data_IF_432513911974
#
_entry.id   IF_432513911974
#
_cell.length_a   1.000
_cell.length_b   1.000
_cell.length_c   1.000
_cell.angle_alpha   90.00
_cell.angle_beta   90.00
_cell.angle_gamma   90.00
#
_symmetry.space_group_name_H-M   'P 1'
#
loop_
_entity.id
_entity.type
_entity.pdbx_description
1 polymer ?
#
# COMPACT_ATOMS: atom_id res chain seq x y z
N UNK A 1 7.97 0.31 25.05
CA UNK A 1 7.82 0.27 23.40
C UNK A 1 8.22 -1.76 23.12
N UNK A 2 7.53 -2.48 22.84
CA UNK A 2 7.66 -3.48 22.87
C UNK A 2 8.40 -3.78 21.53
N UNK A 3 9.91 -4.48 21.39
CA UNK A 3 10.81 -4.47 20.65
C UNK A 3 9.65 -5.33 18.97
N UNK A 4 9.51 -4.49 18.46
CA UNK A 4 8.61 -4.91 16.59
C UNK A 4 9.43 -5.58 15.50
N UNK A 5 10.51 -6.08 15.97
CA UNK A 5 11.29 -7.33 15.55
C UNK A 5 11.50 -8.59 15.58
N UNK A 6 10.46 -9.32 15.18
CA UNK A 6 10.28 -10.93 15.42
C UNK A 6 10.65 -11.02 13.67
N UNK A 7 11.49 -11.33 13.03
CA UNK A 7 11.63 -11.59 11.75
C UNK A 7 10.24 -12.62 11.34
N UNK A 8 9.17 -12.09 10.06
CA UNK A 8 8.53 -12.92 9.48
C UNK A 8 8.56 -14.61 9.34
N UNK A 9 9.73 -15.46 9.35
CA UNK A 9 10.20 -16.69 9.36
C UNK A 9 9.89 -17.24 10.63
N UNK A 10 9.65 -16.78 12.10
CA UNK A 10 9.49 -16.84 13.43
C UNK A 10 8.04 -17.36 12.83
N UNK A 11 6.89 -16.43 12.72
CA UNK A 11 5.74 -16.16 12.20
C UNK A 11 5.25 -17.88 11.57
N UNK A 12 5.83 -18.06 10.42
CA UNK A 12 5.25 -19.29 9.90
C UNK A 12 5.39 -20.21 10.21
N UNK A 13 6.80 -20.56 11.17
CA UNK A 13 7.12 -22.04 12.02
C UNK A 13 5.94 -22.42 13.06
N UNK A 14 5.63 -21.38 13.59
CA UNK A 14 4.21 -21.43 15.12
C UNK A 14 3.11 -22.48 14.32
N UNK A 15 3.33 -24.20 14.57
CA UNK A 15 2.21 -24.66 14.73
C UNK A 15 0.87 -24.34 15.25
N UNK A 16 -0.26 -23.73 15.31
CA UNK A 16 -1.44 -23.19 15.63
C UNK A 16 -1.97 -24.51 15.28
N UNK A 17 -2.92 -24.36 16.50
CA UNK A 17 -4.17 -25.59 16.80
C UNK A 17 -4.96 -25.20 15.52
N UNK A 18 -6.00 -25.79 14.83
CA UNK A 18 -6.67 -25.61 13.87
C UNK A 18 -8.00 -25.40 14.61
N UNK A 19 -8.40 -24.18 14.79
CA UNK A 19 -9.93 -23.65 14.66
C UNK A 19 -11.26 -23.94 13.62
N UNK A 20 -11.65 -24.57 14.33
CA UNK A 20 -13.24 -25.08 13.68
C UNK A 20 -14.31 -23.96 14.02
N UNK A 21 -15.42 -23.31 13.09
CA UNK A 21 -16.30 -22.65 13.42
C UNK A 21 -17.06 -23.40 13.93
N UNK A 22 -17.59 -22.53 15.46
CA UNK A 22 -18.69 -23.42 15.88
C UNK A 22 -20.08 -22.91 15.71
N UNK A 23 -20.76 -22.08 14.77
CA UNK A 23 -21.79 -21.29 14.18
C UNK A 23 -21.47 -21.84 12.82
N UNK A 24 -21.41 -22.99 12.25
CA UNK A 24 -21.17 -22.51 10.91
C UNK A 24 -22.46 -22.92 9.38
N UNK A 25 -23.65 -23.26 10.73
CA UNK A 25 -24.60 -23.76 10.17
C UNK A 25 -25.38 -22.13 9.67
N UNK A 26 -24.76 -21.17 10.36
CA UNK A 26 -25.68 -19.66 9.96
C UNK A 26 -24.78 -19.21 9.21
N UNK A 27 -24.09 -19.58 8.57
CA UNK A 27 -23.40 -18.93 7.30
C UNK A 27 -23.09 -19.25 5.66
N UNK A 28 -22.94 -18.80 4.84
CA UNK A 28 -22.65 -19.52 3.61
C UNK A 28 -21.56 -20.51 3.71
N UNK A 29 -21.55 -21.03 3.02
CA UNK A 29 -20.25 -21.88 2.71
C UNK A 29 -19.22 -20.96 2.47
N UNK A 30 -19.30 -20.18 1.19
CA UNK A 30 -18.30 -19.30 0.92
C UNK A 30 -18.18 -18.44 2.24
N UNK A 31 -18.97 -17.69 3.16
CA UNK A 31 -18.38 -16.76 4.42
C UNK A 31 -17.57 -17.98 5.21
N UNK A 32 -18.24 -19.20 5.61
CA UNK A 32 -17.61 -20.41 6.59
C UNK A 32 -16.21 -20.45 6.02
N UNK A 33 -15.56 -20.44 4.31
CA UNK A 33 -14.48 -21.17 4.26
C UNK A 33 -13.58 -19.77 4.36
N UNK A 34 -14.57 -18.16 4.38
CA UNK A 34 -13.64 -16.77 4.28
C UNK A 34 -13.00 -17.11 6.18
N UNK A 35 -13.92 -17.48 6.96
CA UNK A 35 -13.89 -17.21 8.67
C UNK A 35 -12.53 -18.20 8.81
N UNK A 36 -13.07 -19.41 8.83
CA UNK A 36 -11.97 -20.27 8.69
C UNK A 36 -10.35 -20.33 8.58
N UNK A 37 -10.62 -19.76 7.60
CA UNK A 37 -8.94 -18.94 6.63
C UNK A 37 -8.50 -18.14 7.78
N UNK A 38 -9.53 -17.20 8.00
CA UNK A 38 -9.19 -15.94 9.32
C UNK A 38 -8.63 -16.43 10.50
N UNK A 39 -9.64 -17.51 10.92
CA UNK A 39 -8.91 -18.27 12.24
C UNK A 39 -7.64 -19.15 12.09
N UNK A 40 -7.48 -19.70 11.26
CA UNK A 40 -6.43 -20.38 10.86
C UNK A 40 -5.32 -19.29 10.47
N UNK A 41 -5.25 -18.70 10.13
CA UNK A 41 -3.50 -17.77 9.26
C UNK A 41 -2.50 -17.24 10.51
N UNK A 42 -1.99 -18.01 10.58
CA UNK A 42 -0.76 -17.79 11.92
C UNK A 42 -0.52 -15.92 11.38
N UNK A 43 -0.37 -15.01 10.56
CA UNK A 43 -0.47 -13.31 10.26
C UNK A 43 -1.44 -13.09 10.66
N UNK A 44 -2.60 -13.56 10.71
CA UNK A 44 -3.76 -12.74 11.62
C UNK A 44 -4.04 -12.38 13.34
N UNK A 45 -3.32 -13.86 13.54
CA UNK A 45 -2.88 -14.27 15.08
C UNK A 45 -1.97 -13.30 15.57
N UNK A 46 -1.06 -13.39 14.80
CA UNK A 46 -0.13 -11.93 14.96
C UNK A 46 0.00 -11.13 14.82
N UNK A 47 -0.56 -10.39 13.96
CA UNK A 47 -1.25 -8.79 13.71
C UNK A 47 -1.94 -8.60 14.80
N UNK A 48 -2.79 -9.18 15.53
CA UNK A 48 -3.43 -9.31 16.91
C UNK A 48 -2.66 -9.04 17.69
N UNK A 49 -2.05 -10.16 18.14
CA UNK A 49 -0.77 -10.24 19.14
C UNK A 49 -0.13 -8.66 18.79
N UNK A 50 0.46 -7.91 17.71
CA UNK A 50 1.47 -7.05 18.00
C UNK A 50 0.50 -5.98 17.91
N UNK A 51 -0.55 -5.85 17.86
CA UNK A 51 -1.71 -4.17 17.55
C UNK A 51 -1.30 -4.07 16.27
N UNK A 52 -1.08 -4.37 15.33
CA UNK A 52 -1.09 -4.42 13.97
C UNK A 52 -2.50 -4.41 13.44
N UNK A 53 -3.55 -3.55 12.81
CA UNK A 53 -4.37 -3.06 12.15
C UNK A 53 -4.98 -4.65 11.04
N UNK A 54 -4.03 -5.14 10.50
CA UNK A 54 -4.27 -5.68 9.90
C UNK A 54 -3.14 -6.60 9.50
N UNK A 55 -3.70 -8.03 9.02
CA UNK A 55 -2.25 -8.73 8.26
C UNK A 55 -1.06 -8.28 7.12
N UNK A 56 -2.09 -8.26 6.01
CA UNK A 56 -1.02 -6.86 5.50
C UNK A 56 0.48 -6.36 5.88
N UNK A 57 0.34 -5.82 7.07
CA UNK A 57 1.31 -5.13 8.13
C UNK A 57 2.80 -6.04 7.63
N UNK A 58 2.57 -7.61 7.63
CA UNK A 58 3.62 -8.55 7.10
C UNK A 58 4.07 -8.64 5.96
N UNK A 59 3.07 -8.13 5.13
CA UNK A 59 3.88 -7.85 3.61
C UNK A 59 4.30 -7.07 3.19
N UNK A 60 4.48 -5.64 3.87
CA UNK A 60 5.38 -4.94 4.23
C UNK A 60 6.42 -5.18 4.64
N UNK A 61 6.57 -5.43 5.80
CA UNK A 61 8.02 -5.90 6.76
C UNK A 61 8.65 -6.57 5.82
N UNK A 62 8.11 -7.81 5.25
CA UNK A 62 8.81 -8.84 4.47
C UNK A 62 9.38 -7.99 3.05
N UNK A 63 8.51 -7.30 2.79
CA UNK A 63 9.64 -6.04 1.18
C UNK A 63 10.31 -5.37 1.69
N UNK A 64 10.19 -4.65 2.97
CA UNK A 64 11.18 -4.14 3.82
C UNK A 64 12.47 -4.80 3.79
N UNK A 65 12.26 -5.93 4.59
CA UNK A 65 13.38 -6.71 5.09
C UNK A 65 14.25 -7.21 3.78
N UNK A 66 13.85 -7.51 2.91
CA UNK A 66 14.41 -7.51 1.71
C UNK A 66 15.01 -6.35 0.80
N UNK A 67 14.38 -5.29 0.77
CA UNK A 67 14.47 -4.13 -0.15
C UNK A 67 15.29 -3.24 0.58
N UNK A 68 14.96 -3.08 2.25
CA UNK A 68 15.34 -1.81 2.38
C UNK A 68 15.16 -0.60 2.55
N UNK A 69 14.06 -0.40 2.31
CA UNK A 69 13.60 1.20 2.12
C UNK A 69 12.89 1.71 2.59
N UNK A 70 12.40 1.22 3.89
CA UNK A 70 11.68 2.26 4.99
C UNK A 70 12.88 2.86 5.85
N UNK A 71 12.65 3.98 6.38
CA UNK A 71 13.67 4.37 7.45
C UNK A 71 12.88 5.77 8.23
N UNK A 72 14.34 6.35 8.36
CA UNK A 72 13.79 7.40 9.46
C UNK A 72 14.24 8.80 7.95
N UNK A 73 13.79 9.97 8.39
CA UNK A 73 14.27 11.16 7.31
C UNK A 73 13.03 10.56 6.36
N UNK A 74 12.42 10.01 5.72
CA UNK A 74 12.05 9.32 4.35
C UNK A 74 10.29 10.17 4.58
N UNK A 75 10.37 10.44 3.19
CA UNK A 75 9.24 10.82 2.78
C UNK A 75 8.26 9.19 2.01
N UNK A 76 7.12 9.20 2.63
CA UNK A 76 6.40 8.06 2.01
C UNK A 76 5.10 8.54 1.62
N UNK A 77 4.24 7.99 0.75
CA UNK A 77 3.25 7.98 -0.11
C UNK A 77 2.63 6.56 0.43
N UNK A 78 1.68 6.70 0.57
CA UNK A 78 0.86 4.97 0.97
C UNK A 78 -0.76 4.88 0.11
N UNK A 79 -0.82 4.50 -0.66
CA UNK A 79 -1.94 4.56 -1.70
C UNK A 79 -2.80 3.22 -1.43
N UNK A 80 -4.19 2.68 -1.28
CA UNK A 80 -4.50 2.01 -0.62
C UNK A 80 -4.41 2.07 0.72
N UNK A 81 -4.58 3.18 1.14
CA UNK A 81 -3.69 2.86 3.20
C UNK A 81 -5.02 2.07 4.20
N UNK A 82 -6.15 2.10 4.02
CA UNK A 82 -6.77 1.19 4.63
C UNK A 82 -7.02 -0.22 5.07
N UNK A 83 -6.93 -0.42 6.50
CA UNK A 83 -7.43 0.31 7.47
C UNK A 83 -5.90 0.83 8.31
N UNK A 84 -4.71 1.21 7.09
CA UNK A 84 -3.37 1.25 8.31
C UNK A 84 -2.53 0.32 8.52
N UNK A 85 -3.05 -0.82 8.37
CA UNK A 85 -1.54 -1.99 8.58
C UNK A 85 -0.26 -1.55 7.94
N UNK A 86 0.09 -0.90 6.53
CA UNK A 86 1.29 -0.65 6.16
C UNK A 86 1.86 0.57 6.47
N UNK A 87 0.96 1.29 6.73
CA UNK A 87 1.06 3.07 7.62
C UNK A 87 1.90 2.33 8.83
N UNK A 88 1.02 1.74 9.86
CA UNK A 88 1.67 1.36 10.74
C UNK A 88 3.40 1.05 10.99
N UNK A 89 3.61 0.02 10.01
CA UNK A 89 4.80 -0.07 9.92
C UNK A 89 6.03 0.87 9.71
N UNK A 90 5.11 1.78 8.29
CA UNK A 90 5.73 2.61 7.86
C UNK A 90 5.74 3.96 8.58
N UNK A 91 5.19 4.29 9.82
CA UNK A 91 5.49 4.81 10.69
C UNK A 91 6.61 4.66 11.65
N UNK A 92 5.58 3.59 12.36
CA UNK A 92 7.22 3.06 13.54
C UNK A 92 8.80 2.98 12.70
N UNK A 93 8.83 2.94 11.59
CA UNK A 93 10.03 2.95 10.63
C UNK A 93 10.60 4.36 10.45
N UNK A 94 10.04 5.46 10.59
CA UNK A 94 10.16 7.31 10.26
C UNK A 94 10.17 6.93 11.97
N UNK A 95 10.01 6.79 12.89
CA UNK A 95 10.26 6.95 14.45
C UNK A 95 10.15 8.62 14.61
N UNK A 96 9.31 9.05 14.09
CA UNK A 96 8.49 10.77 14.36
C UNK A 96 9.57 11.64 13.42
N UNK A 97 9.90 11.10 12.32
CA UNK A 97 11.08 11.53 11.59
C UNK A 97 10.68 11.71 10.18
N UNK A 98 10.49 12.58 9.30
CA UNK A 98 9.75 12.61 8.06
C UNK A 98 8.66 12.61 7.74
N UNK A 99 7.81 11.97 7.17
CA UNK A 99 6.64 12.23 6.28
C UNK A 99 5.80 11.29 6.23
N UNK A 100 4.70 10.71 6.35
CA UNK A 100 3.91 9.56 6.32
C UNK A 100 2.49 10.18 5.72
N UNK A 101 1.65 9.93 4.28
CA UNK A 101 0.79 10.98 4.01
C UNK A 101 0.36 9.33 3.08
N UNK A 102 -0.88 8.67 3.63
CA UNK A 102 -1.63 7.93 2.61
C UNK A 102 -3.43 8.60 2.48
N UNK A 103 -3.62 7.69 1.31
CA UNK A 103 -5.13 7.70 0.47
C UNK A 103 -5.58 6.46 0.09
N UNK A 104 -7.04 6.40 0.78
CA UNK A 104 -7.93 5.25 0.47
C UNK A 104 -9.40 5.70 0.24
N UNK A 105 -9.59 5.21 -0.87
CA UNK A 105 -11.26 5.55 -0.87
C UNK A 105 -11.98 4.88 0.70
N UNK A 106 -11.83 4.29 1.69
CA UNK A 106 -12.27 4.07 2.88
C UNK A 106 -11.18 4.70 4.01
N UNK A 107 -12.34 4.81 5.08
CA UNK A 107 -11.19 6.02 5.88
C UNK A 107 -10.50 4.97 6.50
N UNK A 108 -9.49 5.86 6.96
CA UNK A 108 -8.29 5.28 7.58
C UNK A 108 -8.24 6.08 9.38
N UNK A 109 -8.18 4.91 10.81
CA UNK A 109 -8.10 5.67 11.94
C UNK A 109 -7.10 6.55 11.81
N UNK A 110 -6.89 7.20 12.57
CA UNK A 110 -5.55 8.58 13.00
C UNK A 110 -4.53 7.76 13.20
N UNK A 111 -3.51 8.08 12.85
CA UNK A 111 -1.95 7.01 13.24
C UNK A 111 -1.25 8.60 13.67
N UNK A 112 -0.47 8.78 14.25
CA UNK A 112 0.79 9.60 14.88
C UNK A 112 1.67 9.18 13.90
N UNK A 113 1.98 10.50 13.64
CA UNK A 113 3.24 10.73 12.24
C UNK A 113 2.77 10.70 10.72
N UNK A 114 0.91 10.19 10.57
CA UNK A 114 0.68 9.93 9.39
C UNK A 114 -0.78 10.93 9.09
N UNK A 115 -0.74 11.36 7.75
CA UNK A 115 -1.93 12.13 7.70
C UNK A 115 -2.79 11.49 6.21
N UNK A 116 -3.25 11.21 6.35
CA UNK A 116 -5.08 10.25 5.91
C UNK A 116 -5.91 11.30 5.19
N UNK A 117 -5.90 10.69 3.68
CA UNK A 117 -7.05 11.81 2.69
C UNK A 117 -7.86 9.91 2.69
N UNK A 118 -9.44 10.12 2.75
CA UNK A 118 -10.57 10.00 2.26
C UNK A 118 -10.98 10.17 0.68
N UNK A 119 -10.28 9.58 -0.19
CA UNK A 119 -10.92 9.86 -1.67
C UNK A 119 -10.36 8.76 -2.39
N UNK A 120 -11.34 8.53 -3.43
CA UNK A 120 -10.92 7.51 -4.46
C UNK A 120 -9.71 8.34 -5.39
N UNK A 121 -8.66 7.68 -5.34
CA UNK A 121 -7.80 8.30 -6.06
C UNK A 121 -7.73 7.99 -7.56
N UNK A 122 -8.37 7.28 -8.00
CA UNK A 122 -9.12 7.78 -9.77
C UNK A 122 -9.74 8.73 -9.92
N UNK A 123 -10.55 9.65 -8.90
CA UNK A 123 -11.21 11.23 -9.09
C UNK A 123 -9.95 11.94 -9.28
N UNK A 124 -10.60 12.83 -9.97
CA UNK A 124 -9.89 14.39 -10.47
C UNK A 124 -9.44 14.89 -9.29
N UNK A 125 -8.63 15.27 -8.99
CA UNK A 125 -7.96 16.07 -7.71
C UNK A 125 -7.26 15.33 -6.59
N UNK A 126 -7.30 13.99 -6.96
CA UNK A 126 -6.77 12.84 -5.89
C UNK A 126 -4.90 13.52 -6.03
N UNK A 127 -4.27 13.48 -7.11
CA UNK A 127 -2.92 13.07 -7.39
C UNK A 127 -2.42 14.78 -6.64
N UNK A 128 -3.16 16.06 -7.07
CA UNK A 128 -3.04 17.52 -6.86
C UNK A 128 -3.69 17.11 -5.15
N UNK A 129 -4.09 16.59 -4.20
CA UNK A 129 -4.63 17.05 -3.22
C UNK A 129 -3.29 16.24 -2.58
N UNK A 130 -2.67 14.83 -3.04
CA UNK A 130 -1.45 14.42 -2.06
C UNK A 130 -0.42 15.06 -2.51
N UNK A 131 -0.12 16.00 -4.05
CA UNK A 131 0.66 16.91 -3.96
C UNK A 131 0.54 17.63 -2.76
N UNK A 132 -0.33 18.68 -3.12
CA UNK A 132 -0.28 19.53 -1.20
C UNK A 132 0.46 18.99 -0.19
N UNK A 133 -0.35 17.52 0.24
CA UNK A 133 0.10 17.21 1.47
C UNK A 133 1.50 16.86 1.62
N UNK A 134 2.28 16.91 0.59
CA UNK A 134 3.90 16.77 0.00
C UNK A 134 4.53 17.74 0.80
N UNK A 135 3.94 18.92 0.02
CA UNK A 135 4.56 20.48 0.43
C UNK A 135 5.48 20.47 -0.24
N UNK A 136 5.56 20.54 -1.97
CA UNK A 136 6.43 20.86 -2.47
C UNK A 136 7.90 19.69 -2.16
N UNK A 137 7.96 18.46 -1.29
CA UNK A 137 9.06 17.50 -0.86
C UNK A 137 8.58 16.34 -1.75
N UNK A 138 9.78 15.48 -2.63
CA UNK A 138 9.98 14.99 -3.03
C UNK A 138 9.54 13.31 -1.93
N UNK A 139 8.79 12.47 -2.76
CA UNK A 139 8.70 10.86 -2.49
C UNK A 139 9.73 10.30 -2.14
N UNK A 140 10.33 9.40 -0.99
CA UNK A 140 11.21 8.68 -1.09
C UNK A 140 10.58 7.40 -1.42
N UNK A 141 9.49 6.96 -1.32
CA UNK A 141 8.71 5.57 -1.20
C UNK A 141 6.99 6.26 -1.81
N UNK A 142 6.95 5.17 -2.72
CA UNK A 142 5.21 5.41 -3.32
C UNK A 142 5.21 3.74 -2.94
N UNK A 143 4.09 3.32 -2.19
CA UNK A 143 3.55 1.89 -2.40
C UNK A 143 2.39 2.06 -2.59
N UNK A 144 1.76 1.42 -2.81
CA UNK A 144 0.31 0.50 -3.52
C UNK A 144 -0.58 -0.99 -3.15
N UNK A 145 -1.02 -1.09 -2.18
CA UNK A 145 -1.71 -2.52 -1.97
C UNK A 145 -3.22 -2.11 -2.20
N UNK A 146 -3.50 -1.54 -3.27
CA UNK A 146 -4.70 -1.17 -3.96
C UNK A 146 -5.34 -2.41 -4.80
N UNK A 147 -6.46 -2.14 -4.62
CA UNK A 147 -7.27 -3.85 -5.53
C UNK A 147 -8.22 -3.19 -5.57
N UNK A 148 -8.94 -3.72 -6.90
CA UNK A 148 -10.05 -3.17 -7.38
C UNK A 148 -10.99 -4.28 -6.32
N UNK A 149 -11.98 -3.83 -6.47
CA UNK A 149 -13.30 -4.53 -5.49
C UNK A 149 -13.56 -6.03 -6.54
N UNK A 150 -13.59 -6.68 -5.94
CA UNK A 150 -13.75 -8.57 -6.67
C UNK A 150 -14.48 -8.58 -7.46
N UNK A 151 -15.43 -8.64 -8.78
CA UNK A 151 -16.45 -9.13 -9.51
C UNK A 151 -16.75 -10.48 -9.40
N UNK A 152 -15.47 -10.80 -9.37
CA UNK A 152 -15.71 -12.53 -9.65
C UNK A 152 -15.22 -13.24 -10.70
N UNK A 153 -14.96 -12.42 -11.83
CA UNK A 153 -14.97 -12.52 -12.60
C UNK A 153 -13.06 -12.13 -12.98
N UNK A 154 -12.55 -13.18 -13.12
CA UNK A 154 -10.67 -13.30 -12.92
C UNK A 154 -9.94 -12.01 -13.83
N UNK A 155 -10.63 -12.19 -15.35
CA UNK A 155 -10.43 -11.40 -16.34
C UNK A 155 -10.33 -9.47 -15.87
N UNK A 156 -11.39 -9.67 -15.49
CA UNK A 156 -12.03 -8.28 -15.71
C UNK A 156 -11.38 -7.53 -13.77
N UNK A 157 -10.97 -8.30 -12.95
CA UNK A 157 -10.62 -8.42 -11.69
C UNK A 157 -9.11 -7.78 -12.24
N UNK A 158 -8.41 -8.81 -12.90
CA UNK A 158 -7.28 -8.35 -13.14
C UNK A 158 -7.00 -7.06 -14.30
N UNK A 159 -7.63 -7.10 -15.14
CA UNK A 159 -7.44 -5.70 -15.84
C UNK A 159 -7.78 -4.01 -14.67
N UNK A 160 -8.66 -4.33 -14.04
CA UNK A 160 -9.22 -3.55 -12.74
C UNK A 160 -7.72 -3.04 -11.91
N UNK A 161 -7.52 -4.12 -11.17
CA UNK A 161 -5.93 -4.15 -11.09
C UNK A 161 -4.38 -3.35 -11.37
N UNK A 162 -4.56 -3.76 -12.66
CA UNK A 162 -3.83 -3.09 -13.93
C UNK A 162 -3.87 -1.71 -13.78
N UNK A 163 -4.98 -1.26 -14.08
CA UNK A 163 -5.54 -0.38 -14.09
C UNK A 163 -5.20 0.96 -12.82
N UNK A 164 -5.09 0.24 -11.67
CA UNK A 164 -4.95 1.10 -10.63
C UNK A 164 -2.97 0.65 -10.30
N UNK A 165 -2.69 0.40 -10.78
CA UNK A 165 -1.13 0.42 -10.59
C UNK A 165 -0.38 1.00 -11.87
N UNK A 166 -0.95 1.39 -12.89
CA UNK A 166 -1.08 2.20 -13.68
C UNK A 166 -0.99 4.04 -13.25
N UNK A 167 -2.00 3.79 -12.60
CA UNK A 167 -2.57 5.28 -12.11
C UNK A 167 -1.21 5.19 -11.29
N UNK A 168 -1.24 4.65 -10.03
CA UNK A 168 -0.36 4.78 -9.07
C UNK A 168 1.31 5.05 -9.70
N UNK A 169 1.38 4.22 -10.74
CA UNK A 169 2.92 4.62 -11.27
C UNK A 169 2.89 6.07 -12.06
N UNK A 170 1.77 6.19 -12.17
CA UNK A 170 1.86 7.75 -13.30
C UNK A 170 2.15 8.49 -12.11
N UNK A 171 1.30 8.29 -11.20
CA UNK A 171 1.93 9.70 -10.28
C UNK A 171 2.88 9.65 -9.10
N UNK A 172 3.23 8.34 -9.04
CA UNK A 172 4.76 7.63 -8.89
C UNK A 172 5.95 8.60 -9.58
N UNK A 173 5.52 8.83 -10.78
CA UNK A 173 6.84 9.42 -11.73
C UNK A 173 6.99 11.07 -10.99
N UNK A 174 5.37 11.48 -11.08
CA UNK A 174 5.33 12.71 -10.70
C UNK A 174 6.21 13.09 -9.62
N UNK A 175 6.18 12.32 -8.42
CA UNK A 175 6.46 12.97 -6.86
C UNK A 175 7.96 11.99 -6.41
N UNK A 176 8.55 10.88 -6.53
CA UNK A 176 9.50 10.37 -6.54
C UNK A 176 10.73 10.95 -6.77
N UNK A 177 11.49 11.27 -6.16
CA UNK A 177 13.11 11.42 -5.92
C UNK A 177 13.88 10.61 -6.22
N UNK A 178 15.07 11.22 -7.05
CA UNK A 178 15.66 10.71 -7.79
C UNK A 178 16.59 9.23 -6.59
N UNK A 179 16.56 7.83 -6.94
CA UNK A 179 17.21 7.06 -6.48
C UNK A 179 15.57 6.14 -5.40
N UNK A 180 14.51 6.63 -5.44
CA UNK A 180 13.57 6.48 -5.04
C UNK A 180 12.97 5.41 -5.52
N UNK A 181 11.80 4.44 -4.65
CA UNK A 181 11.14 2.96 -4.72
C UNK A 181 9.70 3.33 -4.95
N UNK A 182 9.29 2.31 -5.78
CA UNK A 182 7.83 2.08 -6.18
C UNK A 182 7.56 0.64 -5.86
N UNK A 183 6.50 0.35 -5.37
CA UNK A 183 5.69 -1.13 -4.85
C UNK A 183 4.53 -0.81 -5.01
N UNK A 184 3.89 -1.84 -5.83
CA UNK A 184 2.42 -1.63 -6.04
C UNK A 184 2.40 -3.33 -6.30
N UNK A 185 0.89 -3.82 -5.87
CA UNK A 185 0.52 -5.11 -6.13
C UNK A 185 -0.09 -5.13 -7.44
N UNK A 186 0.51 -6.51 -7.47
CA UNK A 186 0.06 -6.82 -8.77
C UNK A 186 0.01 -8.84 -9.00
N UNK A 187 -0.91 -8.93 -9.83
CA UNK A 187 -1.61 -10.58 -9.85
C UNK A 187 -0.61 -11.26 -11.05
N UNK A 188 -0.20 -12.48 -11.39
CA UNK A 188 0.49 -12.98 -11.83
C UNK A 188 -0.50 -13.30 -12.99
N UNK A 189 0.42 -12.93 -14.22
CA UNK A 189 -0.38 -13.91 -15.78
C UNK A 189 -1.07 -12.68 -16.15
N UNK A 190 -0.49 -11.54 -16.10
CA UNK A 190 -1.58 -10.26 -16.81
C UNK A 190 -0.57 -9.39 -17.62
N UNK A 191 -1.33 -8.55 -18.64
CA UNK A 191 -0.98 -8.05 -19.83
C UNK A 191 -0.05 -6.58 -19.03
N UNK A 192 0.86 -7.09 -18.27
CA UNK A 192 1.88 -5.94 -17.23
C UNK A 192 3.13 -5.75 -18.61
N UNK A 193 3.17 -6.38 -19.55
CA UNK A 193 4.22 -6.15 -20.60
C UNK A 193 5.12 -4.43 -20.88
N UNK A 194 3.94 -3.91 -21.27
CA UNK A 194 4.22 -2.36 -21.52
C UNK A 194 4.83 -1.73 -20.43
N UNK A 195 3.89 -1.86 -19.20
CA UNK A 195 4.25 -1.00 -17.66
C UNK A 195 5.53 -1.22 -17.43
N UNK A 196 5.67 -2.74 -17.37
CA UNK A 196 7.40 -3.29 -16.44
C UNK A 196 8.44 -2.79 -17.89
N UNK A 197 8.03 -2.90 -18.97
CA UNK A 197 8.87 -1.97 -20.18
C UNK A 197 9.69 -0.08 -19.48
N UNK A 198 8.39 0.21 -19.47
CA UNK A 198 8.23 1.93 -18.95
C UNK A 198 9.19 1.26 -17.51
N UNK A 199 8.73 1.40 -16.80
CA UNK A 199 9.28 0.95 -15.18
C UNK A 199 10.84 0.44 -15.63
N UNK A 200 11.56 -0.38 -16.54
CA UNK A 200 12.74 -0.72 -16.53
C UNK A 200 13.71 0.55 -17.25
N UNK A 201 13.23 1.59 -17.84
CA UNK A 201 13.47 2.54 -18.46
C UNK A 201 14.01 3.80 -17.38
N UNK A 202 12.66 3.65 -16.11
CA UNK A 202 12.97 4.88 -15.48
C UNK A 202 13.20 4.39 -14.15
N UNK A 203 13.93 3.07 -13.88
CA UNK A 203 13.73 2.75 -12.68
C UNK A 203 15.32 1.86 -12.65
N UNK A 204 16.15 1.84 -11.73
CA UNK A 204 17.51 1.40 -12.06
C UNK A 204 17.48 -0.39 -11.87
N UNK A 205 16.17 -1.15 -11.28
CA UNK A 205 16.15 -2.70 -10.85
C UNK A 205 14.33 -2.42 -10.93
N UNK A 206 13.77 -3.26 -11.58
CA UNK A 206 12.60 -3.57 -11.04
C UNK A 206 12.92 -5.18 -11.04
N UNK A 207 11.92 -5.87 -10.44
CA UNK A 207 11.76 -6.91 -9.88
C UNK A 207 10.36 -7.70 -9.17
N UNK A 208 9.85 -8.62 -8.92
CA UNK A 208 8.69 -9.17 -8.41
C UNK A 208 9.45 -9.64 -7.13
N UNK A 209 7.92 -9.75 -6.37
CA UNK A 209 8.52 -10.83 -5.11
C UNK A 209 6.99 -11.39 -4.25
N UNK A 210 6.74 -12.36 -3.73
CA UNK A 210 5.76 -12.70 -3.48
C UNK A 210 6.26 -12.74 -1.72
N UNK A 211 5.32 -11.90 -1.20
CA UNK A 211 5.90 -12.37 0.25
C UNK A 211 5.52 -13.30 1.11
N UNK A 212 5.79 -14.15 1.60
CA UNK A 212 5.14 -15.50 2.73
C UNK A 212 3.68 -15.17 3.14
N UNK A 213 3.84 -13.60 3.58
CA UNK A 213 2.70 -13.21 3.98
C UNK A 213 1.42 -13.34 3.50
N UNK A 214 1.79 -13.67 1.82
CA UNK A 214 0.91 -13.28 0.98
C UNK A 214 -0.06 -14.74 0.66
N UNK A 215 -1.25 -14.89 0.62
CA UNK A 215 -1.14 -16.64 0.77
C UNK A 215 -1.30 -16.90 -0.53
N UNK A 216 -0.71 -18.63 0.17
CA UNK A 216 0.07 -19.25 -0.67
C UNK A 216 -0.55 -19.40 -2.39
N UNK A 217 -2.83 -19.75 -2.50
CA UNK A 217 -3.01 -20.01 -3.34
C UNK A 217 -3.70 -18.49 -4.30
N UNK A 218 -3.31 -17.21 -3.22
CA UNK A 218 -3.53 -16.30 -3.82
C UNK A 218 -2.65 -15.48 -4.95
N UNK A 219 -2.70 -15.05 -6.39
CA UNK A 219 -1.83 -14.83 -7.64
C UNK A 219 -1.32 -13.55 -7.36
N UNK A 220 -1.63 -12.81 -6.15
CA UNK A 220 -0.80 -11.73 -5.49
C UNK A 220 0.51 -11.59 -6.02
N UNK A 221 1.30 -10.89 -6.05
CA UNK A 221 2.72 -10.47 -5.64
C UNK A 221 2.44 -9.20 -5.98
N UNK A 222 4.22 -8.86 -5.97
CA UNK A 222 4.37 -6.78 -5.96
C UNK A 222 5.41 -6.96 -7.00
N UNK A 223 5.18 -5.72 -7.58
CA UNK A 223 6.57 -4.89 -8.44
C UNK A 223 7.17 -4.10 -7.70
N UNK A 224 8.67 -4.12 -7.56
CA UNK A 224 9.37 -3.46 -6.53
C UNK A 224 10.31 -2.60 -7.78
N UNK A 225 10.08 -1.72 -8.04
CA UNK A 225 11.20 -0.65 -8.57
C UNK A 225 11.83 0.51 -7.78
N UNK A 226 13.47 -0.11 -7.81
CA UNK A 226 14.45 0.27 -7.21
C UNK A 226 14.84 1.68 -7.89
N UNK A 227 15.35 2.51 -7.15
CA UNK A 227 16.45 3.58 -7.84
C UNK A 227 15.93 3.95 -9.11
N UNK A 228 14.70 5.28 -8.52
CA UNK A 228 13.89 6.16 -9.28
C UNK A 228 14.70 6.89 -10.36
N UNK A 229 15.32 7.37 -11.48
CA UNK A 229 15.99 7.79 -12.59
C UNK A 229 15.34 9.11 -12.21
N UNK A 230 16.11 10.30 -12.31
CA UNK A 230 15.20 11.83 -12.74
C UNK A 230 14.47 11.70 -14.59
N UNK A 231 13.32 12.43 -14.75
CA UNK A 231 12.45 12.68 -15.75
C UNK A 231 13.81 13.43 -16.10
N UNK A 232 13.79 13.70 -17.82
CA UNK A 232 14.27 14.64 -18.43
C UNK A 232 13.13 15.61 -18.30
N UNK A 233 13.77 16.69 -17.91
CA UNK A 233 12.92 18.23 -17.98
C UNK A 233 11.91 18.69 -18.35
N UNK A 234 12.06 17.79 -19.83
CA UNK A 234 10.76 17.98 -20.83
C UNK A 234 9.59 17.11 -20.40
N UNK A 235 9.81 16.05 -18.95
CA UNK A 235 8.56 15.40 -18.69
C UNK A 235 8.21 15.81 -17.36
N UNK A 236 8.68 17.17 -16.59
CA UNK A 236 7.96 17.22 -15.53
C UNK A 236 6.91 17.88 -15.91
N UNK A 237 5.48 17.54 -15.31
CA UNK A 237 4.25 18.16 -14.77
C UNK A 237 4.88 19.12 -13.65
N UNK A 238 4.81 20.24 -13.94
CA UNK A 238 5.06 21.52 -13.15
C UNK A 238 4.82 21.18 -11.72
N UNK A 239 5.25 21.13 -10.49
CA UNK A 239 4.32 21.18 -9.01
C UNK A 239 3.75 22.57 -9.01
N UNK A 240 2.38 22.59 -8.46
CA UNK A 240 1.75 23.94 -8.10
C UNK A 240 2.54 25.18 -7.46
N UNK A 241 2.93 25.82 -7.95
CA UNK A 241 3.80 26.51 -7.49
C UNK A 241 3.48 27.62 -6.33
N UNK A 242 3.92 27.76 -5.06
CA UNK A 242 3.11 28.23 -3.75
C UNK A 242 2.03 29.19 -4.05
N UNK A 243 1.99 30.06 -5.07
CA UNK A 243 1.61 31.07 -5.28
C UNK A 243 -0.17 30.77 -6.21
N UNK A 244 0.11 29.34 -6.28
CA UNK A 244 -1.00 28.87 -6.88
C UNK A 244 -2.07 28.12 -5.77
N UNK A 245 -1.31 28.15 -4.63
CA UNK A 245 -2.20 27.52 -3.66
C UNK A 245 -3.27 28.35 -3.14
N UNK A 246 -4.68 27.30 -2.81
CA UNK A 246 -5.63 28.15 -2.42
C UNK A 246 -5.14 28.68 -0.54
N UNK A 247 -5.35 29.92 -0.38
CA UNK A 247 -5.34 30.60 0.52
C UNK A 247 -5.74 30.03 2.35
N UNK A 248 -6.25 29.00 2.10
CA UNK A 248 -6.56 28.46 3.47
C UNK A 248 -7.19 27.03 3.32
N UNK A 249 -5.70 26.03 3.11
CA UNK A 249 -6.74 24.46 3.21
C UNK A 249 -7.21 24.30 5.27
N UNK A 250 -8.24 24.68 5.38
CA UNK A 250 -8.33 23.74 6.39
C UNK A 250 -8.80 22.39 6.27
N UNK A 251 -8.23 21.26 7.22
CA UNK A 251 -9.01 19.64 6.82
C UNK A 251 -9.96 19.44 7.15
N UNK A 252 -10.66 19.79 5.93
CA UNK A 252 -11.95 19.64 6.42
C UNK A 252 -12.44 18.11 6.98
N UNK A 253 -12.76 18.02 7.92
CA UNK A 253 -13.46 16.59 8.47
C UNK A 253 -14.75 16.31 7.58
N UNK A 254 -13.74 15.41 6.39
CA UNK A 254 -14.35 15.10 5.33
C UNK A 254 -15.01 13.49 6.02
N UNK A 255 -16.38 13.49 6.52
CA UNK A 255 -17.50 12.16 6.67
C UNK A 255 -17.09 11.78 5.23
N UNK A 256 -16.59 10.44 4.97
CA UNK A 256 -17.04 9.51 4.21
C UNK A 256 -18.41 9.28 4.43
N UNK A 257 -19.17 9.61 2.83
CA UNK A 257 -20.67 9.44 3.09
C UNK A 257 -20.75 7.95 3.37
N UNK A 258 -21.14 7.32 4.90
CA UNK A 258 -21.60 5.83 4.59
C UNK A 258 -22.87 5.59 4.13
N UNK A 259 -22.47 4.77 2.77
CA UNK A 259 -23.46 3.93 2.30
C UNK A 259 -24.04 3.39 3.59
N UNK A 260 -25.53 3.96 3.39
CA UNK A 260 -26.68 2.87 4.14
C UNK A 260 -26.81 0.96 2.79
#
# INVERSE_FOLDING_TARGET
MAKLTKSAKEVRGRKMLTVKLKEAKYHTSSSNRWLERQLNDPYVAEAKRLGYRLRAAFKLIQLDEKYHFLGRNKVIVDLGCAPGGWSQVAAAKLKGTGKLVGLDILPTEPLEGATFVCQDFTEEGADERLLLLLGGERAHVVMSDMAANTTGHQQTDHLRTIGLVEAAYAFAKTVLATGGIFIAKVFQGGAEGMLLADMKKNFAKVSHYKPDASREKSPETYVVAQGFRALKAEEVRALPEEDDMPERYEPARVACAGGE
#
